data_IF_083782827416
#
_entry.id   IF_083782827416
#
_cell.length_a   1.000
_cell.length_b   1.000
_cell.length_c   1.000
_cell.angle_alpha   90.00
_cell.angle_beta   90.00
_cell.angle_gamma   90.00
#
_symmetry.space_group_name_H-M   'P 1'
#
loop_
_entity.id
_entity.type
_entity.pdbx_description
1 polymer ?
#
# COMPACT_ATOMS: atom_id res chain seq x y z
N UNK A 1 -5.62 12.07 7.17
CA UNK A 1 -6.67 12.20 7.40
C UNK A 1 -7.78 10.90 8.74
N UNK A 2 -8.58 11.53 9.39
CA UNK A 2 -9.23 10.76 10.31
C UNK A 2 -10.51 10.04 9.74
N UNK A 3 -10.99 8.99 9.41
CA UNK A 3 -12.29 8.64 9.03
C UNK A 3 -13.11 8.24 9.73
N UNK A 4 -14.50 8.76 9.59
CA UNK A 4 -15.64 8.18 10.62
C UNK A 4 -16.24 7.33 9.88
N UNK A 5 -16.61 6.31 10.51
CA UNK A 5 -17.55 5.38 9.59
C UNK A 5 -19.02 4.95 10.20
N UNK A 6 -20.15 5.48 9.76
CA UNK A 6 -21.49 4.99 10.23
C UNK A 6 -22.22 4.06 9.93
N UNK A 7 -22.76 3.45 9.85
CA UNK A 7 -23.42 2.16 10.00
C UNK A 7 -24.67 2.11 10.40
N UNK A 8 -25.75 1.65 9.53
CA UNK A 8 -27.29 2.09 10.54
C UNK A 8 -28.06 0.56 11.05
N UNK A 9 -27.45 -0.35 10.71
CA UNK A 9 -27.72 -1.95 11.06
C UNK A 9 -26.77 -2.74 11.28
N UNK A 10 -26.55 -3.83 12.82
CA UNK A 10 -25.28 -4.58 12.84
C UNK A 10 -25.39 -5.48 11.77
N UNK A 11 -25.87 -5.92 10.42
CA UNK A 11 -25.80 -6.53 9.47
C UNK A 11 -24.69 -5.77 8.55
N UNK A 12 -24.75 -4.11 8.86
CA UNK A 12 -23.78 -3.42 7.67
C UNK A 12 -22.78 -3.04 8.54
N UNK A 13 -22.35 -3.50 10.04
CA UNK A 13 -21.30 -3.28 10.60
C UNK A 13 -20.17 -4.04 9.92
N UNK A 14 -20.07 -5.30 9.58
CA UNK A 14 -19.05 -6.10 9.23
C UNK A 14 -18.16 -5.26 7.70
N UNK A 15 -19.14 -4.24 7.05
CA UNK A 15 -18.89 -3.68 5.80
C UNK A 15 -18.43 -2.48 5.78
N UNK A 16 -18.66 -1.73 6.87
CA UNK A 16 -17.83 -1.40 7.43
C UNK A 16 -16.50 -1.41 8.25
N UNK A 17 -16.58 -2.29 8.86
CA UNK A 17 -15.17 -2.88 9.15
C UNK A 17 -14.30 -3.36 8.21
N UNK A 18 -14.72 -4.10 6.95
CA UNK A 18 -14.09 -4.10 5.77
C UNK A 18 -13.13 -2.98 5.24
N UNK A 19 -14.08 -2.23 5.05
CA UNK A 19 -13.39 -0.63 3.99
C UNK A 19 -12.62 0.18 5.28
N UNK A 20 -13.35 0.25 6.67
CA UNK A 20 -12.43 1.30 7.65
C UNK A 20 -10.70 0.34 7.70
N UNK A 21 -10.91 -0.87 7.64
CA UNK A 21 -9.63 -1.73 7.88
C UNK A 21 -8.94 -1.03 6.57
N UNK A 22 -8.78 -1.44 5.50
CA UNK A 22 -8.48 -0.89 4.18
C UNK A 22 -8.18 0.67 4.38
N UNK A 23 -9.12 1.13 4.47
CA UNK A 23 -8.82 3.29 4.36
C UNK A 23 -7.76 2.80 5.20
N UNK A 24 -7.57 2.76 6.75
CA UNK A 24 -6.62 2.71 8.13
C UNK A 24 -7.39 3.87 8.54
N UNK A 25 -6.73 4.64 9.70
CA UNK A 25 -6.87 5.83 10.75
C UNK A 25 -8.50 5.83 11.10
N UNK A 26 -9.06 4.71 11.00
CA UNK A 26 -10.77 4.64 10.99
C UNK A 26 -11.42 4.38 12.46
N UNK A 27 -12.65 5.22 12.46
CA UNK A 27 -13.69 4.71 13.91
C UNK A 27 -15.03 4.35 13.32
N UNK A 28 -15.56 3.46 14.35
CA UNK A 28 -16.88 2.86 13.77
C UNK A 28 -17.49 3.58 14.90
N UNK A 29 -19.18 3.53 14.29
CA UNK A 29 -20.12 4.10 15.11
C UNK A 29 -21.85 3.97 14.53
N UNK A 30 -22.35 3.19 15.45
CA UNK A 30 -23.85 2.77 14.55
C UNK A 30 -24.19 4.39 14.41
N UNK A 31 -25.65 4.29 13.48
CA UNK A 31 -26.01 5.67 13.69
C UNK A 31 -26.60 6.64 14.53
N UNK A 32 -26.92 5.92 16.01
CA UNK A 32 -27.84 6.31 16.70
C UNK A 32 -26.41 6.47 18.03
N UNK A 33 -25.35 6.70 17.34
CA UNK A 33 -24.57 6.76 18.56
C UNK A 33 -24.00 7.98 18.50
N UNK A 34 -23.25 8.58 19.82
CA UNK A 34 -23.31 10.05 20.15
C UNK A 34 -21.55 9.91 19.69
N UNK A 35 -21.25 10.75 18.51
CA UNK A 35 -20.10 11.00 17.60
C UNK A 35 -20.02 12.78 17.42
N UNK A 36 -18.36 12.42 17.88
CA UNK A 36 -17.58 13.99 18.50
C UNK A 36 -17.25 14.21 16.77
N UNK A 37 -18.00 14.54 15.74
CA UNK A 37 -17.42 14.96 14.29
C UNK A 37 -16.31 15.87 14.10
N UNK A 38 -15.87 16.83 15.17
CA UNK A 38 -14.82 17.35 14.88
C UNK A 38 -13.32 16.45 14.86
N UNK A 39 -13.72 15.12 15.50
CA UNK A 39 -12.11 14.77 15.07
C UNK A 39 -11.93 13.82 13.69
N UNK A 40 -12.75 14.44 13.24
CA UNK A 40 -13.12 13.38 12.00
C UNK A 40 -13.13 14.37 10.50
N UNK A 41 -12.08 14.03 9.65
CA UNK A 41 -12.00 15.00 8.03
C UNK A 41 -12.87 14.44 7.34
N UNK A 42 -13.13 12.72 7.23
CA UNK A 42 -13.51 12.08 6.03
C UNK A 42 -15.17 11.44 6.68
N UNK A 43 -16.22 11.22 6.44
CA UNK A 43 -17.20 10.69 6.88
C UNK A 43 -17.50 9.56 5.59
N UNK A 44 -17.98 7.54 6.06
CA UNK A 44 -18.26 7.28 5.32
C UNK A 44 -19.32 6.08 5.47
N UNK A 45 -20.48 6.45 4.97
CA UNK A 45 -21.83 6.24 5.38
C UNK A 45 -22.20 4.65 4.58
N UNK A 46 -22.52 3.21 5.84
CA UNK A 46 -22.57 2.53 5.13
C UNK A 46 -24.15 1.87 5.24
N UNK A 47 -25.02 1.91 4.61
CA UNK A 47 -26.50 1.70 5.05
C UNK A 47 -27.27 1.35 3.97
N UNK A 48 -28.27 0.52 4.22
CA UNK A 48 -29.29 0.04 3.63
C UNK A 48 -30.27 0.90 2.78
N UNK A 49 -30.08 0.94 1.49
CA UNK A 49 -30.97 2.18 0.48
C UNK A 49 -32.34 3.06 1.16
N UNK A 50 -33.50 2.30 1.56
CA UNK A 50 -34.32 2.58 2.28
C UNK A 50 -33.96 3.47 3.87
N UNK A 51 -33.14 3.07 4.54
CA UNK A 51 -32.46 3.94 5.36
C UNK A 51 -31.92 5.08 5.36
N UNK A 52 -31.51 5.61 4.30
CA UNK A 52 -30.37 6.80 3.72
C UNK A 52 -31.39 7.99 4.45
N UNK A 53 -32.47 8.15 4.25
CA UNK A 53 -32.97 9.87 4.84
C UNK A 53 -32.53 9.38 6.41
N UNK A 54 -32.48 8.62 7.35
CA UNK A 54 -32.10 8.68 8.63
C UNK A 54 -30.92 9.02 9.02
N UNK A 55 -29.89 9.16 7.77
CA UNK A 55 -28.86 9.30 8.01
C UNK A 55 -28.02 10.72 7.50
N UNK A 56 -29.29 11.50 7.23
CA UNK A 56 -29.13 13.27 7.07
C UNK A 56 -28.72 13.75 8.09
N UNK A 57 -28.99 14.02 9.33
CA UNK A 57 -28.28 14.48 10.30
C UNK A 57 -27.06 14.21 10.92
N UNK A 58 -26.34 13.28 10.68
CA UNK A 58 -24.96 12.70 10.22
C UNK A 58 -24.58 13.47 9.68
N UNK A 59 -25.07 13.22 7.97
CA UNK A 59 -24.15 13.93 7.04
C UNK A 59 -24.35 15.73 7.16
N UNK A 60 -25.52 15.98 7.71
CA UNK A 60 -25.46 17.32 7.72
C UNK A 60 -24.37 17.94 8.58
N UNK A 61 -23.78 17.14 9.59
CA UNK A 61 -22.61 17.69 10.70
C UNK A 61 -21.52 17.70 9.96
N UNK A 62 -21.09 17.11 8.69
CA UNK A 62 -20.14 16.88 8.07
C UNK A 62 -20.24 17.57 6.65
N UNK A 63 -20.94 18.99 6.60
CA UNK A 63 -21.25 19.72 5.72
C UNK A 63 -19.86 20.21 5.21
N UNK A 64 -19.48 20.45 3.97
CA UNK A 64 -18.22 20.69 3.42
C UNK A 64 -16.83 19.74 4.15
N UNK A 65 -16.91 18.77 4.34
CA UNK A 65 -15.78 17.78 4.37
C UNK A 65 -15.87 16.77 3.44
N UNK A 66 -15.35 15.44 3.27
CA UNK A 66 -15.51 14.48 2.31
C UNK A 66 -16.40 12.96 2.78
N UNK A 67 -17.36 13.43 2.21
CA UNK A 67 -18.26 12.50 2.63
C UNK A 67 -18.30 11.58 1.35
N UNK A 68 -18.41 10.24 1.77
CA UNK A 68 -18.78 9.01 1.01
C UNK A 68 -20.09 8.11 1.56
N UNK A 69 -20.64 7.71 0.37
CA UNK A 69 -22.06 7.16 0.56
C UNK A 69 -21.92 5.61 0.07
N UNK A 70 -22.38 4.61 0.93
CA UNK A 70 -22.27 3.38 0.46
C UNK A 70 -23.89 2.76 0.60
N UNK A 71 -24.75 2.85 -0.12
CA UNK A 71 -25.65 2.31 -0.06
C UNK A 71 -25.68 0.80 -0.25
N UNK A 72 -26.18 -0.41 0.07
CA UNK A 72 -26.72 -1.52 0.25
C UNK A 72 -27.80 -1.86 -0.55
N UNK A 73 -27.80 -2.67 -1.86
CA UNK A 73 -29.31 -2.03 -2.45
C UNK A 73 -29.04 -3.79 -3.26
N UNK A 74 -30.01 -3.91 -4.17
CA UNK A 74 -30.49 -5.01 -4.59
C UNK A 74 -30.22 -5.30 -6.05
N UNK A 75 -30.16 -5.85 -6.55
CA UNK A 75 -29.54 -6.51 -8.03
C UNK A 75 -31.09 -5.43 -8.93
N UNK A 76 -32.48 -5.38 -8.29
CA UNK A 76 -33.63 -4.78 -8.83
C UNK A 76 -33.59 -3.47 -8.72
N UNK A 77 -32.68 -2.52 -8.30
CA UNK A 77 -32.28 -1.34 -7.96
C UNK A 77 -31.62 -0.67 -8.64
N UNK A 78 -32.89 0.07 -9.72
CA UNK A 78 -32.34 0.73 -10.81
C UNK A 78 -32.00 2.47 -10.52
N UNK A 79 -30.72 2.26 -10.30
CA UNK A 79 -29.94 3.93 -9.76
C UNK A 79 -30.02 3.99 -8.29
N UNK A 80 -29.20 4.93 -7.93
CA UNK A 80 -29.37 5.44 -6.83
C UNK A 80 -30.21 6.21 -6.42
N UNK A 81 -31.55 6.16 -5.90
CA UNK A 81 -32.86 7.50 -5.17
C UNK A 81 -32.68 7.43 -3.92
N UNK A 82 -31.10 8.24 -3.49
CA UNK A 82 -30.59 8.65 -2.46
C UNK A 82 -30.42 10.40 -2.92
N UNK A 83 -31.46 11.08 -1.91
CA UNK A 83 -31.17 12.30 -2.14
C UNK A 83 -29.54 12.72 -1.94
N UNK A 84 -28.85 13.10 -3.39
CA UNK A 84 -27.28 12.97 -2.67
C UNK A 84 -26.73 14.81 -2.83
N UNK A 85 -26.04 15.07 -2.43
CA UNK A 85 -25.91 16.52 -2.39
C UNK A 85 -24.33 16.87 -2.83
N UNK A 86 -23.99 18.19 -3.49
CA UNK A 86 -22.96 18.42 -4.75
C UNK A 86 -21.45 17.92 -3.91
N UNK A 87 -21.68 17.77 -2.44
CA UNK A 87 -20.00 17.48 -1.86
C UNK A 87 -20.60 15.89 -1.51
N UNK A 88 -21.22 15.19 -2.08
CA UNK A 88 -21.00 13.68 -1.22
C UNK A 88 -20.68 13.12 -2.95
N UNK A 89 -19.99 11.98 -2.32
CA UNK A 89 -20.06 10.83 -3.57
C UNK A 89 -20.80 9.60 -3.59
N UNK A 90 -21.23 9.06 -4.33
CA UNK A 90 -21.97 7.37 -4.10
C UNK A 90 -21.12 6.18 -4.80
N UNK A 91 -21.02 5.50 -3.54
CA UNK A 91 -19.78 4.32 -4.08
C UNK A 91 -21.15 2.65 -3.81
N UNK A 92 -22.13 2.32 -4.41
CA UNK A 92 -22.99 1.20 -3.88
C UNK A 92 -22.10 -0.07 -3.65
N UNK A 93 -22.79 -0.59 -2.51
CA UNK A 93 -22.42 -2.40 -2.22
C UNK A 93 -23.86 -2.94 -2.91
N UNK A 94 -23.62 -3.94 -3.85
CA UNK A 94 -24.65 -4.69 -4.55
C UNK A 94 -24.74 -5.77 -3.24
N UNK A 95 -25.67 -6.54 -3.30
CA UNK A 95 -25.91 -7.55 -2.38
C UNK A 95 -25.41 -8.32 -2.80
N UNK A 96 -25.63 -8.82 -4.04
CA UNK A 96 -24.99 -10.19 -4.94
C UNK A 96 -23.13 -9.99 -4.48
N UNK A 97 -22.94 -8.85 -4.19
CA UNK A 97 -21.11 -8.97 -4.23
C UNK A 97 -21.14 -8.17 -2.95
N UNK A 98 -21.63 -8.23 -1.95
CA UNK A 98 -21.33 -7.35 -0.90
C UNK A 98 -19.47 -6.91 -0.22
N UNK A 99 -19.14 -8.04 0.15
CA UNK A 99 -18.01 -8.19 0.63
C UNK A 99 -17.05 -7.54 -0.43
N UNK A 100 -16.54 -8.33 -1.46
CA UNK A 100 -16.05 -7.63 -2.34
C UNK A 100 -16.02 -6.19 -3.22
N UNK A 101 -17.74 -5.84 -3.53
CA UNK A 101 -17.70 -4.23 -3.52
C UNK A 101 -17.38 -3.67 -2.13
N UNK A 102 -17.19 -3.99 -0.95
CA UNK A 102 -16.77 -3.15 -0.12
C UNK A 102 -15.07 -3.00 -0.07
N UNK A 103 -14.43 -4.05 0.04
CA UNK A 103 -13.16 -4.30 -0.57
C UNK A 103 -12.48 -3.05 -1.46
N UNK A 104 -13.26 -3.13 -3.07
CA UNK A 104 -13.13 -2.28 -3.76
C UNK A 104 -13.33 -0.28 -3.20
N UNK A 105 -14.25 -0.49 -2.90
CA UNK A 105 -14.45 0.90 -2.08
C UNK A 105 -13.67 1.12 -1.28
N UNK A 106 -13.17 0.06 -0.47
CA UNK A 106 -12.20 0.54 0.63
C UNK A 106 -10.62 0.60 0.01
N UNK A 107 -10.28 -0.01 -0.96
CA UNK A 107 -8.81 -0.11 -1.97
C UNK A 107 -8.85 1.23 -2.58
N UNK A 108 -10.58 2.17 -3.52
CA UNK A 108 -9.62 3.03 -3.92
C UNK A 108 -10.16 3.95 -3.08
N UNK A 109 -10.30 4.15 -1.57
CA UNK A 109 -10.43 5.44 -1.02
C UNK A 109 -9.05 5.24 0.00
N UNK A 110 -8.40 4.29 -0.03
CA UNK A 110 -7.07 4.68 0.44
C UNK A 110 -5.81 4.47 -0.05
N UNK A 111 -6.18 4.55 -2.21
CA UNK A 111 -5.62 4.82 -2.82
C UNK A 111 -5.33 6.43 -2.93
N UNK A 112 -6.86 6.84 -2.67
CA UNK A 112 -6.60 8.10 -2.64
C UNK A 112 -6.23 9.16 -1.44
N UNK A 113 -6.10 8.25 -0.24
CA UNK A 113 -5.59 8.49 1.06
C UNK A 113 -3.92 8.53 0.85
N UNK A 114 -3.40 7.50 0.24
CA UNK A 114 -1.65 7.14 0.06
C UNK A 114 -1.38 8.17 -1.39
N UNK A 115 -2.29 8.52 -2.29
CA UNK A 115 -1.55 9.94 -3.05
C UNK A 115 -1.65 11.31 -2.56
N UNK A 116 -1.85 11.58 -1.05
CA UNK A 116 -2.12 12.96 -0.39
C UNK A 116 -0.65 12.62 0.40
N UNK A 117 0.17 11.06 0.81
CA UNK A 117 1.10 10.68 0.97
C UNK A 117 2.50 10.93 0.22
N UNK A 118 2.51 11.91 -0.45
CA UNK A 118 3.46 12.44 -0.99
C UNK A 118 4.80 13.31 -0.35
N UNK A 119 6.01 12.79 -0.64
CA UNK A 119 6.72 13.45 0.42
C UNK A 119 7.08 15.54 0.19
N UNK A 120 6.56 15.56 1.01
CA UNK A 120 6.56 17.45 1.32
C UNK A 120 7.85 17.77 1.09
N UNK A 121 8.95 17.22 1.30
CA UNK A 121 10.44 17.66 0.81
C UNK A 121 10.77 16.16 0.28
N UNK A 122 11.06 16.36 -0.63
CA UNK A 122 11.43 14.79 -1.98
C UNK A 122 13.07 14.83 -1.96
N UNK A 123 13.54 16.27 -1.70
CA UNK A 123 15.07 16.00 -1.64
C UNK A 123 15.23 15.53 -0.47
N UNK A 124 14.92 15.72 0.72
CA UNK A 124 15.21 15.16 2.25
C UNK A 124 14.64 13.86 2.15
N UNK A 125 13.12 13.33 1.81
CA UNK A 125 12.87 12.31 1.16
C UNK A 125 14.06 11.10 0.69
N UNK A 126 14.38 11.16 -0.37
CA UNK A 126 14.87 10.52 -0.80
C UNK A 126 16.48 10.60 -0.60
N UNK A 127 17.25 11.66 0.19
CA UNK A 127 18.28 11.60 0.98
C UNK A 127 18.59 10.75 2.31
N UNK A 128 17.39 10.45 2.91
CA UNK A 128 17.28 9.41 4.26
C UNK A 128 17.09 8.20 3.49
N UNK A 129 16.00 7.97 2.56
CA UNK A 129 15.98 6.51 2.19
C UNK A 129 16.99 5.92 1.61
N UNK A 130 17.35 6.46 1.14
CA UNK A 130 18.78 6.21 0.16
C UNK A 130 19.96 5.77 1.53
N UNK A 131 20.18 6.87 1.97
CA UNK A 131 20.95 6.92 3.20
C UNK A 131 20.67 5.34 3.79
N UNK A 132 19.68 5.50 4.66
CA UNK A 132 18.58 3.67 4.92
C UNK A 132 18.86 2.62 4.37
N UNK A 133 18.82 2.75 2.76
CA UNK A 133 18.91 1.50 1.93
C UNK A 133 20.14 0.81 2.15
N UNK A 134 21.07 1.77 1.77
CA UNK A 134 22.98 1.82 2.03
C UNK A 134 23.00 0.80 3.40
N UNK A 135 22.93 1.11 4.41
CA UNK A 135 23.33 0.93 5.72
C UNK A 135 22.44 -0.43 6.09
N UNK A 136 21.84 -1.17 4.88
CA UNK A 136 21.22 -2.51 5.49
C UNK A 136 21.92 -3.33 3.73
N UNK A 137 21.88 -4.59 3.95
CA UNK A 137 22.37 -5.59 2.85
C UNK A 137 21.42 -6.78 2.57
N UNK A 138 20.65 -6.45 3.71
CA UNK A 138 19.20 -7.65 3.39
C UNK A 138 18.18 -7.10 4.11
N UNK A 139 16.86 -8.27 2.92
CA UNK A 139 15.42 -7.38 3.25
C UNK A 139 14.63 -8.82 2.78
N UNK A 140 13.42 -8.43 2.21
CA UNK A 140 12.48 -9.53 2.32
C UNK A 140 11.50 -9.57 0.96
N UNK A 141 12.13 -9.93 0.19
CA UNK A 141 11.22 -10.20 -1.17
C UNK A 141 10.10 -11.45 -1.31
N UNK A 142 8.70 -10.72 -1.37
CA UNK A 142 7.41 -11.01 -0.85
C UNK A 142 6.73 -11.43 -2.57
N UNK A 143 6.93 -12.20 -2.92
CA UNK A 143 6.51 -12.85 -4.56
C UNK A 143 5.00 -13.52 -4.41
N UNK A 144 4.14 -13.58 -4.89
CA UNK A 144 2.38 -14.42 -5.06
C UNK A 144 2.63 -14.60 -6.19
N UNK A 145 1.20 -15.79 -6.31
CA UNK A 145 0.49 -16.18 -7.11
C UNK A 145 -0.38 -16.74 -7.49
N UNK A 146 -1.83 -15.91 -7.57
CA UNK A 146 -3.44 -16.57 -6.81
C UNK A 146 -3.58 -16.59 -5.45
N UNK A 147 -3.23 -17.61 -5.39
CA UNK A 147 -3.77 -18.07 -3.13
C UNK A 147 -1.87 -18.34 -2.91
N UNK A 148 -1.11 -18.27 -3.43
CA UNK A 148 0.17 -19.09 -2.91
C UNK A 148 1.19 -17.76 -2.77
N UNK A 149 1.31 -17.34 -1.94
CA UNK A 149 2.53 -16.29 -1.26
C UNK A 149 3.63 -17.03 -0.84
N UNK A 150 4.86 -16.35 -0.91
CA UNK A 150 6.77 -16.36 -0.50
C UNK A 150 6.99 -15.32 0.32
N UNK A 151 7.52 -14.92 1.69
CA UNK A 151 8.62 -13.84 1.77
C UNK A 151 9.58 -14.83 1.77
N UNK A 152 10.77 -14.10 1.37
CA UNK A 152 12.34 -14.81 1.26
C UNK A 152 13.08 -13.80 1.88
N UNK A 153 14.02 -14.04 2.66
CA UNK A 153 14.69 -12.92 3.20
C UNK A 153 15.69 -13.18 2.02
N UNK A 154 16.48 -12.48 1.49
CA UNK A 154 17.49 -12.48 1.05
C UNK A 154 18.60 -11.06 0.49
N UNK A 155 19.61 -11.30 0.46
CA UNK A 155 20.54 -9.82 0.66
C UNK A 155 20.01 -9.47 -0.61
N UNK A 156 20.61 -8.20 -1.12
CA UNK A 156 20.42 -7.17 -2.01
C UNK A 156 21.33 -5.93 -2.83
N UNK A 157 21.37 -5.61 -3.72
CA UNK A 157 22.27 -4.67 -4.10
C UNK A 157 21.68 -3.77 -4.56
N UNK A 158 21.74 -2.09 -4.63
CA UNK A 158 20.72 -0.84 -5.66
C UNK A 158 21.61 -0.64 -6.39
N UNK A 159 21.18 -0.53 -7.43
CA UNK A 159 22.00 -0.26 -8.73
C UNK A 159 20.69 0.17 -9.93
N UNK A 160 21.42 1.69 -10.23
CA UNK A 160 20.22 2.26 -11.11
C UNK A 160 18.61 2.26 -11.04
N UNK A 161 18.06 2.66 -10.03
CA UNK A 161 16.68 2.77 -9.75
C UNK A 161 15.86 1.58 -9.63
N UNK A 162 16.82 0.35 -9.08
CA UNK A 162 15.98 -0.88 -8.55
C UNK A 162 17.12 -1.59 -7.64
N UNK A 163 16.47 -2.49 -7.12
CA UNK A 163 16.83 -3.67 -5.80
C UNK A 163 17.30 -4.76 -7.14
N UNK A 164 18.11 -5.55 -6.44
CA UNK A 164 18.86 -7.09 -7.61
C UNK A 164 19.17 -8.07 -6.20
N UNK A 165 18.93 -8.86 -6.85
CA UNK A 165 18.94 -9.93 -5.52
C UNK A 165 19.52 -11.19 -6.38
N UNK A 166 20.37 -12.27 -5.74
CA UNK A 166 21.36 -13.18 -6.44
C UNK A 166 20.71 -14.34 -5.34
N UNK A 167 19.81 -15.38 -6.78
CA UNK A 167 19.63 -16.58 -6.11
C UNK A 167 19.72 -17.71 -6.93
N UNK A 168 19.72 -19.14 -6.49
CA UNK A 168 19.99 -20.28 -6.90
C UNK A 168 18.58 -20.85 -7.34
N UNK A 169 17.64 -20.12 -7.23
CA UNK A 169 16.38 -21.14 -7.41
C UNK A 169 15.28 -20.97 -6.85
N UNK A 170 14.09 -21.61 -6.65
CA UNK A 170 13.03 -21.75 -6.04
C UNK A 170 11.81 -21.61 -6.08
N UNK A 171 10.75 -22.18 -5.19
CA UNK A 171 9.39 -21.68 -5.30
C UNK A 171 9.31 -19.81 -5.81
N UNK A 172 9.87 -19.26 -5.24
CA UNK A 172 9.42 -17.60 -5.87
C UNK A 172 9.80 -17.82 -7.13
N UNK A 173 10.47 -18.20 -7.84
CA UNK A 173 10.56 -17.82 -9.76
C UNK A 173 9.42 -18.51 -10.07
N UNK A 174 8.90 -19.59 -9.87
CA UNK A 174 7.39 -19.71 -10.38
C UNK A 174 6.56 -18.97 -10.53
N UNK A 175 6.40 -18.26 -9.34
CA UNK A 175 5.87 -16.82 -9.17
C UNK A 175 5.72 -15.77 -9.87
N UNK A 176 7.20 -15.24 -9.91
CA UNK A 176 7.63 -14.23 -10.57
C UNK A 176 7.45 -14.43 -12.35
N UNK A 177 7.49 -15.52 -12.40
CA UNK A 177 6.85 -16.11 -14.22
C UNK A 177 5.86 -15.91 -14.47
N UNK A 178 4.64 -16.17 -13.41
CA UNK A 178 3.19 -15.93 -14.10
C UNK A 178 2.74 -14.70 -13.57
N UNK A 179 3.46 -14.03 -12.42
CA UNK A 179 3.22 -12.68 -11.87
C UNK A 179 4.26 -12.19 -11.70
N UNK A 180 4.16 -10.71 -12.46
CA UNK A 180 5.62 -10.20 -13.03
C UNK A 180 5.92 -8.80 -11.84
N UNK A 181 4.91 -8.94 -10.68
CA UNK A 181 5.01 -7.88 -9.43
C UNK A 181 5.45 -8.60 -8.04
N UNK A 182 6.31 -7.61 -7.47
CA UNK A 182 6.95 -8.15 -6.49
C UNK A 182 6.59 -7.19 -5.44
N UNK A 183 6.89 -7.08 -4.12
CA UNK A 183 7.28 -6.12 -2.84
C UNK A 183 8.81 -6.70 -2.20
N UNK A 184 9.19 -5.56 -2.07
CA UNK A 184 10.76 -6.14 -1.03
C UNK A 184 10.37 -5.29 0.32
N UNK A 185 10.79 -5.58 1.20
CA UNK A 185 10.84 -4.58 2.31
C UNK A 185 12.22 -4.86 3.43
N UNK A 186 12.70 -3.76 3.80
CA UNK A 186 13.61 -3.36 4.40
C UNK A 186 13.29 -2.72 5.45
N UNK A 187 13.66 -3.20 6.97
CA UNK A 187 13.17 -2.12 8.32
C UNK A 187 14.36 -2.91 9.59
N UNK A 188 14.32 -1.62 10.56
CA UNK A 188 15.09 -2.00 11.75
C UNK A 188 14.29 -2.78 12.55
N UNK A 189 14.62 -3.78 13.41
CA UNK A 189 13.99 -3.73 14.83
C UNK A 189 12.91 -3.13 15.31
N UNK A 190 11.68 -3.15 15.50
CA UNK A 190 10.46 -2.17 16.61
C UNK A 190 11.26 -2.08 17.65
N UNK A 191 11.64 -0.56 18.34
CA UNK A 191 11.38 -0.26 19.18
C UNK A 191 11.13 1.11 20.19
N UNK A 192 9.94 1.25 19.12
CA UNK A 192 9.09 2.25 19.64
C UNK A 192 9.27 3.09 18.39
N UNK A 193 7.98 3.93 18.10
CA UNK A 193 8.02 5.11 17.19
C UNK A 193 8.51 5.97 17.10
N UNK A 194 9.86 6.74 17.91
CA UNK A 194 10.34 7.44 17.71
C UNK A 194 11.85 6.75 16.55
N UNK A 195 12.06 5.63 16.91
CA UNK A 195 12.61 4.28 16.26
C UNK A 195 12.33 3.67 15.31
N UNK A 196 11.37 3.76 14.87
CA UNK A 196 10.36 3.45 13.77
C UNK A 196 11.31 3.77 12.71
N UNK A 197 11.37 2.34 11.31
CA UNK A 197 12.31 2.71 9.93
C UNK A 197 11.90 1.54 9.57
N UNK A 198 11.59 1.67 7.87
CA UNK A 198 11.12 0.79 7.25
C UNK A 198 11.01 1.43 6.23
N UNK A 199 11.00 0.60 4.83
CA UNK A 199 11.23 1.03 3.55
C UNK A 199 10.28 -0.40 2.74
N UNK A 200 8.94 0.17 2.02
CA UNK A 200 8.26 -1.23 1.00
C UNK A 200 8.16 -0.54 -0.76
N UNK A 201 8.78 -1.83 -0.89
CA UNK A 201 9.37 -1.55 -2.54
C UNK A 201 8.37 -2.17 -3.31
N UNK A 202 7.40 -1.30 -4.19
CA UNK A 202 6.28 -2.87 -5.06
C UNK A 202 6.67 -2.08 -5.98
N UNK A 203 6.86 -2.90 -7.09
CA UNK A 203 7.02 -2.82 -8.23
C UNK A 203 7.11 -4.18 -9.41
N UNK A 204 7.91 -4.06 -10.28
CA UNK A 204 8.08 -5.03 -11.20
C UNK A 204 9.63 -5.66 -11.16
N UNK A 205 9.03 -6.98 -11.28
CA UNK A 205 10.11 -8.33 -11.45
C UNK A 205 10.46 -8.59 -12.42
N UNK A 206 11.48 -9.09 -12.79
CA UNK A 206 12.74 -9.35 -13.63
C UNK A 206 13.95 -10.52 -13.48
N UNK A 207 14.24 -11.32 -14.13
CA UNK A 207 14.84 -12.37 -14.21
C UNK A 207 16.17 -11.99 -15.14
N UNK A 208 17.32 -11.89 -14.46
CA UNK A 208 18.41 -11.54 -15.46
C UNK A 208 19.76 -13.05 -15.50
N UNK A 209 20.17 -13.18 -16.64
CA UNK A 209 21.00 -14.38 -16.68
C UNK A 209 22.52 -13.85 -16.90
N UNK A 210 23.50 -14.84 -16.74
CA UNK A 210 24.65 -14.29 -16.72
C UNK A 210 25.21 -14.21 -18.29
N UNK A 211 26.06 -13.24 -18.69
CA UNK A 211 26.49 -12.45 -19.94
C UNK A 211 25.14 -11.52 -20.71
N UNK A 212 24.42 -11.18 -19.40
CA UNK A 212 23.73 -9.94 -19.50
C UNK A 212 24.20 -8.43 -19.00
N UNK A 213 24.47 -7.21 -19.79
CA UNK A 213 25.23 -6.20 -18.90
C UNK A 213 24.88 -6.10 -17.58
N UNK A 214 23.59 -5.75 -17.40
CA UNK A 214 23.10 -5.41 -16.15
C UNK A 214 23.59 -6.73 -14.89
N UNK A 215 23.48 -7.67 -15.30
CA UNK A 215 24.08 -8.98 -14.85
C UNK A 215 25.37 -8.89 -14.10
N UNK A 216 26.41 -8.26 -15.01
CA UNK A 216 27.72 -8.17 -15.21
C UNK A 216 28.34 -7.13 -14.33
N UNK A 217 27.21 -6.07 -14.32
CA UNK A 217 27.57 -4.98 -13.72
C UNK A 217 27.28 -5.40 -11.90
N UNK A 218 26.16 -5.57 -11.50
CA UNK A 218 25.94 -6.24 -10.29
C UNK A 218 26.80 -7.33 -9.97
N UNK A 219 27.24 -7.74 -10.70
CA UNK A 219 28.39 -8.97 -9.87
C UNK A 219 29.41 -7.92 -9.63
N UNK A 220 30.04 -7.32 -10.38
CA UNK A 220 31.27 -6.37 -9.72
C UNK A 220 30.69 -5.26 -8.62
N UNK A 221 29.65 -4.89 -8.82
CA UNK A 221 29.55 -4.18 -7.70
C UNK A 221 29.47 -5.16 -5.77
N UNK A 222 29.22 -6.59 -6.32
CA UNK A 222 29.39 -7.35 -5.39
C UNK A 222 30.77 -7.93 -4.95
N UNK A 223 32.03 -7.89 -5.91
CA UNK A 223 32.93 -7.80 -5.91
C UNK A 223 32.71 -9.80 -6.32
N UNK A 224 31.87 -10.19 -7.18
CA UNK A 224 32.19 -11.33 -7.87
C UNK A 224 32.70 -11.45 -9.06
N UNK A 225 33.40 -11.98 -9.15
CA UNK A 225 34.08 -12.69 -11.05
C UNK A 225 33.34 -13.45 -11.38
N UNK A 226 33.84 -12.84 -13.11
CA UNK A 226 32.92 -13.87 -13.52
C UNK A 226 33.63 -15.12 -13.63
N UNK A 227 35.16 -15.26 -13.79
CA UNK A 227 35.20 -17.14 -13.23
C UNK A 227 34.62 -17.42 -12.35
N UNK A 228 34.89 -17.09 -11.04
CA UNK A 228 33.56 -17.19 -9.58
C UNK A 228 32.58 -17.71 -9.66
N UNK A 229 31.78 -17.14 -11.51
CA UNK A 229 30.52 -17.37 -11.75
C UNK A 229 30.44 -19.11 -12.42
N UNK A 230 31.46 -18.75 -13.57
CA UNK A 230 32.01 -20.00 -14.18
C UNK A 230 32.11 -21.22 -13.81
N UNK A 231 32.51 -21.02 -12.44
CA UNK A 231 33.16 -22.30 -11.63
C UNK A 231 32.04 -23.17 -10.87
N UNK A 232 30.86 -22.04 -10.50
CA UNK A 232 29.58 -22.34 -10.38
C UNK A 232 29.23 -23.89 -10.50
N UNK A 233 28.40 -24.38 -9.59
CA UNK A 233 27.36 -25.80 -10.03
C UNK A 233 26.69 -25.84 -10.22
N UNK A 234 26.00 -24.08 -10.11
CA UNK A 234 24.57 -24.10 -10.26
C UNK A 234 24.48 -22.50 -10.80
N UNK A 235 23.10 -22.28 -12.03
CA UNK A 235 23.06 -21.50 -12.29
C UNK A 235 22.55 -19.88 -11.18
N UNK A 236 23.53 -19.16 -10.86
CA UNK A 236 23.24 -17.87 -9.99
C UNK A 236 22.04 -17.01 -11.00
N UNK A 237 20.59 -16.99 -10.86
CA UNK A 237 20.15 -15.87 -11.27
C UNK A 237 19.88 -14.62 -10.65
N UNK A 238 20.13 -13.74 -11.04
CA UNK A 238 19.83 -12.04 -10.81
C UNK A 238 17.97 -11.99 -10.99
N UNK A 239 17.65 -11.42 -9.46
CA UNK A 239 16.58 -10.71 -9.69
C UNK A 239 16.40 -9.56 -9.71
N UNK A 240 15.79 -8.63 -10.64
CA UNK A 240 15.83 -7.77 -10.50
C UNK A 240 14.17 -6.93 -10.24
N UNK A 241 14.05 -6.36 -8.84
CA UNK A 241 12.87 -5.28 -8.76
C UNK A 241 12.94 -3.83 -8.80
N UNK A 242 12.29 -3.18 -9.68
CA UNK A 242 12.08 -1.96 -10.59
C UNK A 242 10.92 -1.38 -9.69
N UNK A 243 10.89 -0.45 -8.45
CA UNK A 243 9.90 -0.38 -8.08
C UNK A 243 8.94 0.81 -8.78
N UNK A 244 7.43 1.05 -8.84
CA UNK A 244 6.57 2.03 -8.98
C UNK A 244 6.68 2.98 -7.85
N UNK A 245 6.55 2.27 -6.30
CA UNK A 245 6.10 3.07 -5.39
C UNK A 245 7.40 2.20 -4.28
N UNK A 246 7.49 3.65 -3.73
CA UNK A 246 8.30 3.41 -1.99
C UNK A 246 6.87 4.04 -1.08
N UNK A 247 6.86 3.18 -0.53
CA UNK A 247 6.56 3.70 1.00
C UNK A 247 7.56 3.77 2.33
N UNK A 248 7.86 4.73 2.89
CA UNK A 248 8.65 4.88 4.04
C UNK A 248 8.00 5.19 5.16
N UNK A 249 8.51 4.75 6.67
CA UNK A 249 8.03 5.06 7.66
C UNK A 249 9.45 5.09 8.28
N UNK A 250 9.43 6.02 8.44
CA UNK A 250 10.49 7.01 9.48
C UNK A 250 10.37 7.95 11.03
N UNK A 251 10.39 7.20 11.68
CA UNK A 251 10.03 7.97 13.14
C UNK A 251 10.15 9.29 13.61
N UNK A 252 11.99 9.27 13.07
CA UNK A 252 12.62 10.72 13.45
C UNK A 252 11.86 12.18 12.64
N UNK A 253 11.34 12.10 11.22
CA UNK A 253 10.42 12.82 10.51
C UNK A 253 9.71 13.81 11.72
N UNK A 254 9.00 12.73 12.81
CA UNK A 254 8.03 13.74 13.75
C UNK A 254 8.95 14.91 14.32
N UNK A 255 10.04 15.44 14.03
CA UNK A 255 11.30 16.01 14.92
C UNK A 255 11.45 17.29 14.09
N UNK A 256 11.29 16.64 12.72
CA UNK A 256 11.14 17.81 11.66
C UNK A 256 9.74 18.27 10.87
N UNK A 257 8.91 17.84 11.60
CA UNK A 257 7.36 18.50 11.42
C UNK A 257 7.17 17.42 10.25
N UNK A 258 7.46 16.37 9.91
CA UNK A 258 7.29 15.97 8.36
C UNK A 258 6.46 14.08 8.88
N UNK A 259 5.51 14.22 8.19
CA UNK A 259 4.32 13.23 7.80
C UNK A 259 5.52 11.88 8.21
N UNK A 260 5.29 10.74 9.28
CA UNK A 260 5.97 9.53 9.68
C UNK A 260 6.14 8.51 8.39
N UNK A 261 4.79 8.08 7.97
CA UNK A 261 4.42 7.41 6.94
C UNK A 261 4.64 7.85 5.34
N UNK A 262 5.41 8.26 4.51
CA UNK A 262 5.50 9.18 2.96
C UNK A 262 5.48 8.06 2.22
N UNK A 263 5.12 8.60 0.82
CA UNK A 263 4.79 7.64 -0.60
C UNK A 263 5.30 8.18 -1.57
N UNK A 264 6.20 7.64 -2.09
CA UNK A 264 6.71 8.23 -3.20
C UNK A 264 6.60 7.32 -4.58
N UNK A 265 6.42 8.46 -5.57
CA UNK A 265 5.83 7.78 -6.91
C UNK A 265 7.00 8.85 -7.59
N UNK A 266 7.98 8.01 -8.63
CA UNK A 266 8.56 9.21 -9.16
C UNK A 266 10.01 8.72 -9.41
N UNK A 267 11.17 9.24 -9.98
CA UNK A 267 12.45 8.50 -10.52
C UNK A 267 13.15 8.20 -9.57
N UNK A 268 13.02 6.82 -9.56
CA UNK A 268 13.66 5.63 -7.98
C UNK A 268 15.26 5.94 -8.81
N UNK A 269 15.94 6.09 -9.44
CA UNK A 269 17.00 6.80 -9.38
C UNK A 269 17.49 7.84 -8.70
N UNK A 270 16.78 8.32 -8.28
CA UNK A 270 16.94 9.59 -7.29
C UNK A 270 17.56 8.93 -5.80
N UNK A 271 16.98 8.03 -5.51
CA UNK A 271 17.54 7.08 -4.24
C UNK A 271 18.20 5.84 -4.28
N UNK A 272 17.94 5.05 -5.23
CA UNK A 272 18.21 3.69 -5.82
C UNK A 272 19.66 4.22 -6.64
N UNK A 273 20.47 4.45 -5.73
CA UNK A 273 22.03 5.14 -6.56
C UNK A 273 23.11 3.83 -6.79
#
# INVERSE_FOLDING_TARGET
MNTLIVYDREKNHGLAVIIGSIVSMSAYAGLKDEINDKAYGRLIVVADKDNFKETAKIRNRFAGKNIVLCPVQTEADEGTNVEIRADERVMPLKEASLTDDAVIVGEHLADEADATKMPPREERFCEVVGQFLRTHDTGVLATGEANKMRATPIEYVIYDGAFYCFSEGGHKFSYMWKNKRASFAVNDPFKGLPTLAGVQATGRVGILLPGQEVYEKVCALKGISAQTIEKMPVVLHLIELRPEQLTFLWGPFIKEGLPVKQIYVGDMKKILK
#
